data_IF_367268926769
#
_entry.id   IF_367268926769
#
_cell.length_a   1.000
_cell.length_b   1.000
_cell.length_c   1.000
_cell.angle_alpha   90.00
_cell.angle_beta   90.00
_cell.angle_gamma   90.00
#
_symmetry.space_group_name_H-M   'P 1'
#
loop_
_entity.id
_entity.type
_entity.pdbx_description
1 polymer ?
#
# COMPACT_ATOMS: atom_id res chain seq x y z
N UNK A 1 -27.12 -7.47 -19.60
CA UNK A 1 -25.32 -6.66 -19.52
C UNK A 1 -25.20 -5.95 -17.89
N UNK A 2 -24.43 -6.68 -17.42
CA UNK A 2 -24.20 -5.39 -16.63
C UNK A 2 -23.07 -4.46 -17.13
N UNK A 3 -23.06 -3.56 -16.03
CA UNK A 3 -22.15 -2.27 -17.16
C UNK A 3 -20.64 -2.65 -16.45
N UNK A 4 -19.83 -2.43 -17.66
CA UNK A 4 -18.54 -2.92 -17.28
C UNK A 4 -17.70 -1.76 -16.51
N UNK A 5 -17.17 -2.56 -15.34
CA UNK A 5 -16.83 -1.07 -14.22
C UNK A 5 -16.07 -0.36 -15.24
N UNK A 6 -15.91 1.04 -14.77
CA UNK A 6 -15.51 2.20 -15.85
C UNK A 6 -13.94 1.47 -15.54
N UNK A 7 -13.25 1.72 -16.75
CA UNK A 7 -11.92 1.81 -16.76
C UNK A 7 -11.16 2.94 -16.18
N UNK A 8 -10.98 2.45 -14.06
CA UNK A 8 -10.36 3.34 -13.24
C UNK A 8 -8.66 3.21 -14.01
N UNK A 9 -8.35 4.52 -13.92
CA UNK A 9 -6.78 4.81 -14.14
C UNK A 9 -6.08 3.84 -13.32
N UNK A 10 -5.02 3.70 -13.26
CA UNK A 10 -3.97 2.79 -12.65
C UNK A 10 -3.77 3.88 -11.47
N UNK A 11 -3.86 5.33 -11.69
CA UNK A 11 -3.25 6.65 -11.01
C UNK A 11 -4.83 6.80 -9.99
N UNK A 12 -5.85 6.27 -10.50
CA UNK A 12 -6.73 6.32 -9.17
C UNK A 12 -6.82 5.16 -8.31
N UNK A 13 -6.44 3.96 -8.47
CA UNK A 13 -6.47 2.90 -8.19
C UNK A 13 -5.46 2.84 -6.86
N UNK A 14 -4.28 3.55 -7.28
CA UNK A 14 -3.02 3.72 -6.42
C UNK A 14 -3.25 4.84 -5.46
N UNK A 15 -3.84 6.01 -5.72
CA UNK A 15 -4.72 7.21 -5.02
C UNK A 15 -5.27 6.50 -3.72
N UNK A 16 -6.15 4.91 -4.59
CA UNK A 16 -7.17 4.87 -3.00
C UNK A 16 -6.49 4.03 -2.34
N UNK A 17 -5.85 3.37 -3.00
CA UNK A 17 -5.21 2.15 -1.94
C UNK A 17 -4.13 3.15 -0.75
N UNK A 18 -3.36 4.04 -1.37
CA UNK A 18 -2.39 5.01 -0.67
C UNK A 18 -3.49 5.85 0.67
N UNK A 19 -4.81 6.43 -0.10
CA UNK A 19 -5.80 6.88 0.90
C UNK A 19 -6.74 6.19 2.05
N UNK A 20 -7.02 4.88 1.55
CA UNK A 20 -8.02 4.21 2.36
C UNK A 20 -7.87 4.23 3.67
N UNK A 21 -9.26 4.46 4.63
CA UNK A 21 -9.05 4.69 5.79
C UNK A 21 -8.74 3.22 6.60
N UNK A 22 -7.97 3.57 7.72
CA UNK A 22 -7.58 2.52 8.49
C UNK A 22 -8.31 1.60 8.98
N UNK A 23 -9.51 1.86 9.39
CA UNK A 23 -10.46 1.26 9.94
C UNK A 23 -11.84 1.01 9.07
N UNK A 24 -11.47 0.84 7.75
CA UNK A 24 -12.16 0.19 6.79
C UNK A 24 -11.07 -0.93 6.51
N UNK A 25 -11.15 -2.38 6.53
CA UNK A 25 -10.57 -3.42 6.48
C UNK A 25 -10.77 -3.73 5.12
N UNK A 26 -12.03 -3.89 4.94
CA UNK A 26 -12.70 -4.38 3.51
C UNK A 26 -12.42 -3.05 2.25
N UNK A 27 -12.66 -2.31 2.76
CA UNK A 27 -12.25 -0.86 1.80
C UNK A 27 -10.71 -1.04 1.24
N UNK A 28 -10.20 -1.04 2.13
CA UNK A 28 -8.88 -1.02 2.43
C UNK A 28 -8.22 -2.08 1.23
N UNK A 29 -8.73 -3.57 1.04
CA UNK A 29 -8.86 -4.64 0.83
C UNK A 29 -8.99 -4.44 -0.99
N UNK A 30 -10.14 -4.21 -1.00
CA UNK A 30 -10.68 -3.88 -2.22
C UNK A 30 -9.88 -2.98 -3.17
N UNK A 31 -9.06 -1.79 -2.66
CA UNK A 31 -8.35 -1.09 -2.87
C UNK A 31 -7.05 -1.49 -3.61
N UNK A 32 -6.56 -1.98 -2.74
CA UNK A 32 -4.99 -2.67 -2.66
C UNK A 32 -5.41 -4.12 -4.05
N UNK A 33 -6.64 -4.62 -4.05
CA UNK A 33 -6.80 -5.93 -4.79
C UNK A 33 -7.00 -5.24 -6.56
N UNK A 34 -7.11 -4.01 -6.35
CA UNK A 34 -7.61 -3.61 -7.33
C UNK A 34 -6.57 -3.08 -8.72
N UNK A 35 -5.46 -2.77 -7.68
CA UNK A 35 -3.96 -2.11 -8.13
C UNK A 35 -3.65 -3.95 -8.81
N UNK A 36 -3.22 -3.59 -10.33
CA UNK A 36 -2.62 -4.88 -10.65
C UNK A 36 -0.94 -4.87 -9.85
N UNK A 37 -0.91 -6.24 -9.81
CA UNK A 37 1.13 -6.41 -9.25
C UNK A 37 0.98 -8.10 -9.37
N UNK A 38 1.17 -8.00 -10.75
CA UNK A 38 1.76 -9.34 -11.25
C UNK A 38 3.46 -9.24 -10.56
N UNK A 39 4.04 -10.75 -10.76
CA UNK A 39 5.20 -10.74 -10.22
C UNK A 39 5.86 -10.06 -10.69
N UNK A 40 6.97 -9.52 -10.19
CA UNK A 40 7.80 -8.66 -11.15
C UNK A 40 7.34 -7.15 -11.37
N UNK A 41 6.15 -6.70 -11.56
CA UNK A 41 5.80 -5.77 -11.58
C UNK A 41 4.85 -4.82 -10.69
N UNK A 42 5.33 -4.56 -9.33
CA UNK A 42 4.44 -4.82 -8.44
C UNK A 42 4.68 -2.86 -8.35
N UNK A 43 5.32 -2.16 -8.84
CA UNK A 43 5.77 -0.83 -8.80
C UNK A 43 4.81 -0.15 -8.69
N UNK A 44 3.79 0.06 -9.23
CA UNK A 44 2.35 0.54 -8.76
C UNK A 44 1.75 0.92 -7.08
N UNK A 45 1.52 -1.19 -6.85
CA UNK A 45 1.07 -1.22 -5.56
C UNK A 45 2.53 -1.04 -4.63
N UNK A 46 3.57 -1.02 -4.50
CA UNK A 46 4.70 -0.82 -3.82
C UNK A 46 4.59 0.31 -3.46
N UNK A 47 4.73 1.65 -4.46
CA UNK A 47 4.62 2.84 -4.33
C UNK A 47 3.07 3.73 -3.37
N UNK A 48 2.15 2.61 -3.69
CA UNK A 48 0.57 3.25 -2.89
C UNK A 48 1.15 2.95 -1.32
N UNK A 49 1.76 1.54 -1.25
CA UNK A 49 1.55 1.35 0.30
C UNK A 49 3.10 2.27 0.94
N UNK A 50 4.70 2.63 0.42
CA UNK A 50 5.55 3.25 0.14
C UNK A 50 4.77 4.99 0.98
N UNK A 51 3.79 5.82 -0.15
CA UNK A 51 3.48 6.65 0.27
C UNK A 51 2.86 6.82 1.56
N UNK A 52 2.00 5.37 1.66
CA UNK A 52 0.88 5.33 3.16
C UNK A 52 1.56 5.16 3.94
N UNK A 53 2.92 4.27 4.04
CA UNK A 53 3.97 4.42 4.83
C UNK A 53 4.58 5.85 5.56
N UNK A 54 5.23 6.78 4.63
CA UNK A 54 6.02 7.34 4.70
C UNK A 54 4.64 8.86 5.67
N UNK A 55 3.15 8.40 5.57
CA UNK A 55 2.61 9.55 6.08
C UNK A 55 2.31 8.76 7.43
N UNK A 56 2.73 8.32 7.88
CA UNK A 56 2.62 7.87 9.31
C UNK A 56 4.12 8.28 9.94
N UNK A 57 3.66 9.17 11.14
CA UNK A 57 4.67 9.51 12.29
C UNK A 57 5.30 8.08 13.00
N UNK A 58 6.71 8.43 13.11
CA UNK A 58 6.82 7.62 13.64
C UNK A 58 7.69 6.07 13.15
N UNK A 59 7.41 6.24 11.95
CA UNK A 59 8.28 5.09 10.81
C UNK A 59 9.83 5.38 10.07
N UNK A 60 10.62 4.59 10.46
CA UNK A 60 11.25 4.78 9.61
C UNK A 60 11.08 4.09 7.73
N UNK A 61 11.07 4.21 6.84
CA UNK A 61 10.68 4.14 5.68
C UNK A 61 11.77 3.66 4.49
N UNK A 62 12.18 2.33 3.94
CA UNK A 62 13.37 2.47 3.34
C UNK A 62 12.71 1.48 1.74
N UNK A 63 13.01 1.76 0.64
CA UNK A 63 12.31 1.28 -0.50
C UNK A 63 13.81 0.32 -0.78
N UNK A 64 13.47 -0.16 -1.09
CA UNK A 64 15.03 -1.67 -1.83
C UNK A 64 14.12 -2.55 -2.95
N UNK A 65 14.65 -1.90 -4.18
CA UNK A 65 13.97 -2.24 -5.33
C UNK A 65 12.63 -2.06 -5.39
N UNK A 66 11.47 -3.05 -5.28
CA UNK A 66 10.03 -3.34 -5.24
C UNK A 66 9.41 -3.81 -3.70
N UNK A 67 10.95 -3.97 -2.78
CA UNK A 67 10.28 -3.66 -1.22
C UNK A 67 10.32 -2.55 -0.54
N UNK A 68 9.19 -2.59 -0.13
CA UNK A 68 9.29 -1.24 1.27
C UNK A 68 9.28 -2.23 2.40
N UNK A 69 9.96 -1.42 3.34
CA UNK A 69 10.23 -1.83 4.62
C UNK A 69 10.25 -0.72 5.52
N UNK A 70 8.78 -0.78 6.71
CA UNK A 70 8.70 0.30 7.48
C UNK A 70 8.71 -0.27 8.71
N UNK A 71 9.77 0.45 9.35
CA UNK A 71 10.53 -0.10 11.32
C UNK A 71 10.00 1.31 12.27
N UNK A 72 10.21 0.78 13.40
CA UNK A 72 10.27 1.96 14.47
C UNK A 72 11.06 1.92 15.63
N UNK A 73 12.00 2.33 16.04
CA UNK A 73 13.24 2.69 16.68
C UNK A 73 12.84 2.87 18.27
N UNK A 74 11.96 2.01 18.72
CA UNK A 74 11.40 1.58 20.01
C UNK A 74 12.33 1.42 21.11
N UNK A 75 13.69 0.84 20.70
CA UNK A 75 14.29 0.68 21.83
C UNK A 75 14.26 -0.56 22.61
N UNK A 76 13.25 -1.49 21.95
CA UNK A 76 12.31 -2.73 22.88
C UNK A 76 13.85 -4.06 22.46
N UNK A 77 13.57 -4.94 23.48
CA UNK A 77 14.53 -6.07 23.40
C UNK A 77 13.81 -6.85 22.28
N UNK A 78 12.81 -6.83 21.98
CA UNK A 78 11.92 -7.80 20.44
C UNK A 78 11.51 -6.90 19.58
N UNK A 79 11.39 -7.44 18.73
CA UNK A 79 10.60 -6.61 16.91
C UNK A 79 9.10 -7.61 16.43
N UNK A 80 8.60 -7.13 16.51
CA UNK A 80 7.55 -7.85 15.56
C UNK A 80 7.74 -7.27 14.40
N UNK A 81 7.46 -8.58 13.46
CA UNK A 81 6.99 -8.51 11.61
C UNK A 81 5.48 -8.57 11.59
N UNK A 82 4.90 -8.27 10.58
CA UNK A 82 3.52 -8.02 10.29
C UNK A 82 3.60 -8.67 8.62
#
# INVERSE_FOLDING_TARGET
>A
MSPEPASASLVELVAAAAAAPADDLLGLTAALVAVPSVSLDEEALSGAVEARLRSRPGLDVERVGLNVVARTHLGRERRIVL
#
